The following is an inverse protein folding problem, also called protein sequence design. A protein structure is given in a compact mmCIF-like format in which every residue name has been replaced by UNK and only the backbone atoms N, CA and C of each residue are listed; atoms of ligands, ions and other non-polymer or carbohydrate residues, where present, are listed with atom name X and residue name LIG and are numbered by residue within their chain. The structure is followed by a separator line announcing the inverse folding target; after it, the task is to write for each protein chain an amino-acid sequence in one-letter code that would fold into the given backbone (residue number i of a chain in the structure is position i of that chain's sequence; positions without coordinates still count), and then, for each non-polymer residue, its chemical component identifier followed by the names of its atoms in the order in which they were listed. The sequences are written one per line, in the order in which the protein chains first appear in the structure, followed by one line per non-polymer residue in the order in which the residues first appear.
data_IF_206827181680
#
_entry.id   IF_206827181680
#
_cell.length_a   1.000
_cell.length_b   1.000
_cell.length_c   1.000
_cell.angle_alpha   90.00
_cell.angle_beta   90.00
_cell.angle_gamma   90.00
#
_symmetry.space_group_name_H-M   'P 1'
#
loop_
_entity.id
_entity.type
_entity.pdbx_description
1 polymer ?
#
# COMPACT_ATOMS: atom_id res chain seq x y z
N UNK A 1 17.09 8.24 -16.92
CA UNK A 1 17.46 8.85 -15.93
C UNK A 1 16.74 7.91 -14.67
N UNK A 2 16.87 6.99 -14.24
CA UNK A 2 16.48 6.35 -13.02
C UNK A 2 16.06 6.77 -11.60
N UNK A 3 14.60 6.96 -10.96
CA UNK A 3 14.64 7.69 -10.21
C UNK A 3 14.93 7.28 -8.79
N UNK A 4 14.99 7.83 -7.91
CA UNK A 4 14.95 7.91 -6.71
C UNK A 4 14.47 7.59 -5.76
N UNK A 5 14.13 6.69 -4.14
CA UNK A 5 13.48 6.55 -3.84
C UNK A 5 12.39 7.18 -3.28
N UNK A 6 13.07 8.64 -3.13
CA UNK A 6 11.97 10.01 -2.91
C UNK A 6 10.95 10.79 -3.60
N UNK A 7 11.82 10.23 -4.94
CA UNK A 7 10.97 10.46 -5.77
C UNK A 7 9.83 9.19 -6.21
N UNK A 8 10.40 8.53 -6.24
CA UNK A 8 9.26 7.11 -5.70
C UNK A 8 7.93 7.40 -5.01
N UNK A 9 8.33 7.85 -3.82
CA UNK A 9 7.54 8.08 -2.88
C UNK A 9 6.72 9.46 -2.73
N UNK A 10 7.10 10.57 -3.36
CA UNK A 10 6.95 11.84 -3.69
C UNK A 10 5.71 11.51 -5.08
N UNK A 11 5.69 10.73 -5.79
CA UNK A 11 5.39 10.70 -7.44
C UNK A 11 3.78 9.89 -6.82
N UNK A 12 4.36 8.56 -5.74
CA UNK A 12 2.96 7.57 -5.44
C UNK A 12 2.38 8.32 -5.05
N UNK A 13 2.48 9.47 -4.06
CA UNK A 13 1.58 10.15 -3.08
C UNK A 13 0.95 11.60 -4.12
N UNK A 14 1.45 11.55 -5.10
CA UNK A 14 0.54 12.60 -5.68
C UNK A 14 -0.55 11.61 -6.56
N UNK A 15 -0.02 10.64 -6.89
CA UNK A 15 -0.61 9.62 -7.95
C UNK A 15 -2.12 9.30 -7.26
N UNK A 16 -1.54 9.20 -5.60
CA UNK A 16 -2.57 8.76 -4.80
C UNK A 16 -3.79 9.53 -4.98
N UNK A 17 -3.57 10.62 -4.91
CA UNK A 17 -4.63 12.43 -5.03
C UNK A 17 -5.88 12.05 -6.50
N UNK A 18 -5.39 11.26 -7.47
CA UNK A 18 -6.02 11.49 -8.48
C UNK A 18 -7.13 9.74 -8.90
N UNK A 19 -7.17 8.81 -7.46
CA UNK A 19 -7.74 7.48 -8.01
C UNK A 19 -7.31 6.68 -9.27
N UNK A 20 -5.92 5.83 -8.55
CA UNK A 20 -5.23 5.40 -9.90
C UNK A 20 -5.52 3.67 -9.73
N UNK A 21 -6.81 3.50 -9.24
CA UNK A 21 -7.39 2.06 -9.08
C UNK A 21 -7.31 1.74 -10.53
N UNK A 22 -7.31 -0.18 -10.65
CA UNK A 22 -8.23 -0.43 -11.99
C UNK A 22 -9.88 -0.86 -11.42
N UNK A 23 -10.50 -1.62 -12.11
CA UNK A 23 -11.73 -1.45 -11.31
C UNK A 23 -12.01 -2.53 -10.13
N UNK A 24 -11.41 -3.67 -10.63
CA UNK A 24 -11.45 -4.46 -9.47
C UNK A 24 -10.22 -4.11 -7.84
N UNK A 25 -9.22 -3.64 -8.37
CA UNK A 25 -8.22 -3.12 -6.97
C UNK A 25 -9.60 -1.79 -6.30
N UNK A 26 -10.26 -1.11 -6.66
CA UNK A 26 -11.10 -0.52 -6.09
C UNK A 26 -12.13 -1.20 -5.36
N UNK A 27 -13.02 -2.27 -6.14
CA UNK A 27 -13.75 -3.10 -5.62
C UNK A 27 -13.60 -3.91 -4.27
N UNK A 28 -12.10 -4.32 -4.28
CA UNK A 28 -11.23 -4.80 -3.29
C UNK A 28 -10.67 -3.91 -2.48
N UNK A 29 -10.45 -2.76 -2.34
CA UNK A 29 -10.11 -1.44 -1.59
C UNK A 29 -11.53 -1.49 -1.07
N UNK A 30 -13.37 -1.01 -1.36
CA UNK A 30 -14.20 -0.35 -0.61
C UNK A 30 -14.41 -1.72 -0.19
N UNK A 31 -14.08 -3.02 -0.29
CA UNK A 31 -15.06 -4.10 0.61
C UNK A 31 -14.14 -4.02 1.70
N UNK A 32 -12.98 -3.58 1.54
CA UNK A 32 -11.48 -4.17 2.93
C UNK A 32 -11.55 -3.32 3.44
N UNK A 33 -11.90 -1.84 2.92
CA UNK A 33 -12.11 -0.55 4.02
C UNK A 33 -13.41 -1.06 5.07
N UNK A 34 -14.67 -0.90 3.86
CA UNK A 34 -15.65 -1.48 4.37
C UNK A 34 -15.56 -2.17 5.93
N UNK A 35 -15.16 -3.16 5.57
CA UNK A 35 -14.59 -4.31 6.81
C UNK A 35 -13.73 -3.96 7.60
N UNK A 36 -12.75 -3.09 7.45
CA UNK A 36 -11.85 -2.72 8.71
C UNK A 36 -12.99 -1.42 9.17
N UNK A 37 -13.08 -0.31 8.87
CA UNK A 37 -14.18 0.54 9.38
C UNK A 37 -14.98 -0.02 10.52
N UNK A 38 -15.74 -1.10 10.08
CA UNK A 38 -16.61 -2.29 10.83
C UNK A 38 -15.84 -2.70 11.96
N UNK A 39 -14.91 -3.33 11.90
CA UNK A 39 -13.56 -4.00 12.81
C UNK A 39 -13.24 -3.59 13.74
N UNK A 40 -12.70 -2.36 13.82
CA UNK A 40 -11.37 -1.55 14.35
C UNK A 40 -12.64 -1.10 15.75
N UNK A 41 -11.57 -0.90 16.42
CA UNK A 41 -11.87 0.14 17.63
C UNK A 41 -12.42 1.51 17.42
N UNK A 42 -11.67 2.19 16.25
CA UNK A 42 -11.86 3.70 15.88
C UNK A 42 -12.22 3.48 14.25
N UNK A 43 -13.33 3.61 13.56
CA UNK A 43 -13.66 4.03 12.41
C UNK A 43 -12.44 4.40 11.33
N UNK A 44 -12.07 5.43 12.02
CA UNK A 44 -10.80 6.17 11.24
C UNK A 44 -10.10 5.32 11.21
N UNK A 45 -9.24 4.39 11.74
CA UNK A 45 -7.97 3.58 11.37
C UNK A 45 -8.57 2.53 9.84
N UNK A 46 -10.08 2.47 9.96
CA UNK A 46 -9.97 1.56 8.56
C UNK A 46 -9.97 2.64 7.21
N UNK A 47 -10.18 3.58 7.66
CA UNK A 47 -9.42 4.79 6.59
C UNK A 47 -8.21 4.86 6.71
N UNK A 48 -7.59 4.86 7.76
CA UNK A 48 -6.04 4.69 7.24
C UNK A 48 -5.80 3.81 6.97
N UNK A 49 -6.00 3.26 7.00
CA UNK A 49 -5.52 1.40 6.07
C UNK A 49 -5.46 1.92 4.69
N UNK A 50 -6.74 2.42 4.10
CA UNK A 50 -7.52 2.72 2.90
C UNK A 50 -6.23 3.40 2.50
N UNK A 51 -5.91 4.28 2.77
CA UNK A 51 -4.62 5.80 2.61
C UNK A 51 -3.90 4.94 2.56
N UNK A 52 -3.36 4.05 3.27
CA UNK A 52 -2.12 3.27 2.95
C UNK A 52 -1.71 2.73 2.10
N UNK A 53 -2.57 1.23 2.12
CA UNK A 53 -3.01 0.75 1.17
C UNK A 53 -3.04 1.63 -0.43
N UNK A 54 -3.67 2.29 -0.95
CA UNK A 54 -3.32 3.26 -2.05
C UNK A 54 -2.12 3.92 -1.99
N UNK A 55 -1.39 4.29 -0.92
CA UNK A 55 -0.03 4.32 -1.11
C UNK A 55 0.80 3.66 -1.52
N UNK A 56 0.80 2.54 -1.33
CA UNK A 56 1.90 1.21 -1.90
C UNK A 56 1.60 0.65 -3.15
N UNK A 57 -0.23 0.85 -3.36
CA UNK A 57 -0.45 0.51 -4.66
C UNK A 57 -0.06 1.35 -5.93
N UNK A 58 0.07 2.59 -5.71
CA UNK A 58 0.67 4.20 -6.05
C UNK A 58 2.29 3.56 -6.65
N UNK A 59 2.51 3.56 -5.34
CA UNK A 59 4.07 2.58 -5.83
C UNK A 59 4.78 1.88 -6.68
N UNK A 60 4.06 0.74 -6.35
CA UNK A 60 4.25 0.17 -8.01
C UNK A 60 3.80 0.42 -9.03
N UNK A 61 2.47 1.45 -9.28
CA UNK A 61 2.34 1.88 -10.41
C UNK A 61 3.39 3.04 -11.18
N UNK A 62 3.61 3.53 -10.12
CA UNK A 62 4.88 4.28 -10.55
C UNK A 62 6.20 3.55 -11.11
N UNK A 63 6.92 2.75 -10.48
CA UNK A 63 7.97 1.74 -10.80
C UNK A 63 7.38 1.26 -12.23
N UNK A 64 6.10 0.86 -12.56
CA UNK A 64 5.42 0.50 -14.04
C UNK A 64 5.44 1.65 -15.10
N UNK A 65 4.99 2.73 -14.55
CA UNK A 65 5.61 3.84 -15.52
C UNK A 65 7.07 4.14 -15.59
N UNK A 66 7.79 4.21 -15.15
CA UNK A 66 9.67 4.43 -14.93
C UNK A 66 10.12 3.17 -15.91
N UNK A 67 9.72 1.84 -16.10
CA UNK A 67 9.89 0.97 -16.29
C UNK A 67 9.53 1.02 -18.29
N UNK A 68 8.25 2.12 -18.45
CA UNK A 68 7.48 2.32 -19.41
C UNK A 68 6.97 0.83 -19.73
N UNK A 69 6.05 0.40 -18.90
CA UNK A 69 4.98 -0.24 -19.15
C UNK A 69 3.74 0.27 -18.58
N UNK A 70 2.89 -0.49 -19.13
CA UNK A 70 1.66 -0.28 -19.67
C UNK A 70 0.67 -1.18 -19.46
N UNK A 71 0.67 -1.50 -17.89
CA UNK A 71 0.00 -2.86 -17.72
C UNK A 71 -1.81 -2.47 -17.53
N UNK A 72 -2.31 -2.52 -18.60
CA UNK A 72 -3.67 -2.15 -18.80
C UNK A 72 -4.59 -3.61 -17.69
N UNK A 73 -5.31 -2.84 -17.02
CA UNK A 73 -6.45 -4.09 -16.32
C UNK A 73 -6.72 -5.33 -17.33
N UNK A 74 -7.14 -6.40 -17.15
CA UNK A 74 -7.95 -7.20 -17.64
C UNK A 74 -9.02 -6.95 -17.01
N UNK A 75 -10.42 -6.91 -18.49
CA UNK A 75 -11.77 -6.87 -18.05
C UNK A 75 -11.87 -7.60 -17.08
N UNK A 76 -12.10 -7.46 -15.54
CA UNK A 76 -12.99 -7.74 -14.37
C UNK A 76 -13.49 -8.89 -14.09
N UNK A 77 -14.42 -9.21 -15.52
CA UNK A 77 -15.53 -9.80 -15.02
C UNK A 77 -15.65 -11.53 -14.26
N UNK A 78 -14.72 -12.14 -13.93
CA UNK A 78 -15.08 -12.80 -13.50
C UNK A 78 -13.84 -13.19 -12.25
N UNK A 79 -12.81 -12.22 -12.06
CA UNK A 79 -11.95 -12.43 -11.02
C UNK A 79 -12.30 -12.11 -9.78
N UNK A 80 -12.51 -13.12 -8.86
CA UNK A 80 -13.18 -13.19 -7.38
C UNK A 80 -11.85 -12.49 -6.52
N UNK A 81 -12.50 -11.45 -5.75
CA UNK A 81 -11.78 -10.21 -4.70
C UNK A 81 -10.98 -11.13 -4.13
N UNK A 82 -11.69 -12.70 -3.15
CA UNK A 82 -10.82 -13.27 -2.05
C UNK A 82 -9.78 -14.18 -2.80
N UNK A 83 -9.54 -14.29 -3.77
CA UNK A 83 -8.30 -14.82 -4.57
C UNK A 83 -7.48 -13.48 -5.06
N UNK A 84 -7.86 -12.53 -5.05
CA UNK A 84 -7.15 -11.57 -5.29
C UNK A 84 -6.72 -11.21 -3.75
N UNK A 85 -7.18 -11.55 -2.69
CA UNK A 85 -7.12 -11.29 -1.43
C UNK A 85 -5.60 -12.10 -0.76
N UNK A 86 -6.09 -13.33 -1.23
CA UNK A 86 -4.89 -14.47 -0.65
C UNK A 86 -3.67 -14.40 -1.73
N UNK A 87 -3.64 -13.86 -3.28
CA UNK A 87 -2.43 -13.48 -3.48
C UNK A 87 -1.68 -12.31 -3.15
N UNK A 88 -2.47 -10.89 -3.03
CA UNK A 88 -2.31 -10.34 -2.62
C UNK A 88 -1.26 -10.26 -0.81
N UNK A 89 -1.50 -11.01 -0.25
CA UNK A 89 -1.36 -11.46 1.09
C UNK A 89 0.36 -12.13 1.35
N UNK A 90 0.47 -13.32 -0.11
CA UNK A 90 1.17 -13.64 -0.27
C UNK A 90 2.37 -13.20 -0.57
N UNK A 91 2.08 -12.34 -1.86
CA UNK A 91 2.97 -11.38 -2.18
C UNK A 91 3.52 -10.18 -0.62
N UNK A 92 2.60 -10.07 0.00
CA UNK A 92 3.00 -9.02 1.16
C UNK A 92 4.02 -9.97 2.02
N UNK A 93 3.82 -10.87 2.66
CA UNK A 93 4.64 -11.91 3.27
C UNK A 93 6.04 -12.02 2.39
N UNK A 94 5.61 -12.18 1.44
CA UNK A 94 7.34 -12.40 0.50
C UNK A 94 8.04 -11.01 0.55
N UNK A 95 7.71 -9.94 0.21
CA UNK A 95 8.18 -8.57 0.57
C UNK A 95 8.73 -8.16 1.71
N UNK A 96 7.86 -8.33 2.39
CA UNK A 96 8.61 -8.07 4.26
C UNK A 96 9.46 -9.57 4.53
N UNK A 97 9.59 -10.46 4.03
CA UNK A 97 10.97 -11.25 4.14
C UNK A 97 12.20 -11.04 3.38
N UNK A 98 11.81 -10.36 2.34
CA UNK A 98 13.03 -10.42 1.52
C UNK A 98 12.67 -11.24 0.32
N UNK A 99 11.74 -12.58 0.55
CA UNK A 99 11.35 -13.69 -0.31
C UNK A 99 11.01 -13.04 -1.42
N UNK A 100 11.26 -13.52 -2.87
CA UNK A 100 10.71 -13.38 -3.93
C UNK A 100 11.05 -12.44 -4.96
N UNK A 101 11.52 -12.63 -6.10
CA UNK A 101 11.25 -11.03 -7.37
C UNK A 101 10.31 -10.65 -7.65
N UNK A 102 8.95 -9.61 -6.61
CA UNK A 102 8.62 -9.00 -6.77
C UNK A 102 8.59 -7.36 -7.24
N UNK A 103 10.00 -7.10 -7.26
CA UNK A 103 10.30 -5.47 -7.47
C UNK A 103 10.34 -5.32 -9.02
N UNK A 104 9.98 -4.48 -9.66
CA UNK A 104 10.65 -4.34 -10.82
C UNK A 104 11.95 -3.33 -11.27
N UNK A 105 12.40 -3.12 -9.93
CA UNK A 105 13.71 -2.24 -9.88
C UNK A 105 14.50 -2.85 -9.10
N UNK A 106 15.66 -1.89 -8.52
CA UNK A 106 16.42 -2.39 -7.33
C UNK A 106 15.66 -2.59 -5.79
N UNK A 107 15.66 -3.55 -5.35
CA UNK A 107 15.34 -4.31 -3.86
C UNK A 107 15.50 -3.35 -2.78
N UNK A 108 16.13 -2.70 -2.93
CA UNK A 108 16.89 -1.49 -2.01
C UNK A 108 16.12 -0.41 -1.85
N UNK A 109 16.31 0.20 -3.29
CA UNK A 109 15.33 1.63 -3.83
C UNK A 109 13.44 1.48 -2.92
N UNK A 110 13.20 0.20 -3.88
CA UNK A 110 11.93 -0.26 -3.60
C UNK A 110 11.48 -0.13 -2.10
N UNK A 111 12.21 -0.87 -1.03
CA UNK A 111 12.00 -0.91 0.36
C UNK A 111 12.22 0.53 0.68
N UNK A 112 13.34 1.37 0.81
CA UNK A 112 13.68 2.10 0.88
C UNK A 112 12.35 3.62 0.29
N UNK A 113 11.67 3.58 -0.50
CA UNK A 113 10.30 4.14 -0.95
C UNK A 113 9.20 3.54 -0.43
N UNK A 114 8.67 2.35 0.18
CA UNK A 114 8.30 1.91 0.80
C UNK A 114 8.11 2.29 2.31
N UNK A 115 9.19 2.22 2.95
CA UNK A 115 9.55 2.63 4.36
C UNK A 115 9.14 4.22 4.69
N UNK A 116 9.87 5.15 3.05
CA UNK A 116 9.04 6.67 3.20
C UNK A 116 7.75 6.41 3.36
N UNK A 117 6.67 6.07 2.86
CA UNK A 117 5.89 5.55 2.77
C UNK A 117 4.90 5.49 4.10
N UNK A 118 5.16 5.01 4.62
CA UNK A 118 4.80 4.08 5.80
C UNK A 118 5.34 5.16 7.18
N UNK A 119 6.67 5.56 7.43
CA UNK A 119 6.70 6.82 7.71
C UNK A 119 5.68 8.06 7.73
N UNK A 120 5.66 8.80 6.20
CA UNK A 120 4.59 9.76 6.01
C UNK A 120 3.66 9.14 7.00
N UNK A 121 2.81 7.94 6.03
CA UNK A 121 1.54 7.47 6.81
C UNK A 121 1.13 7.73 8.29
N UNK A 122 2.54 7.05 8.75
CA UNK A 122 2.73 7.14 10.43
C UNK A 122 2.29 8.46 10.80
N UNK A 123 3.59 9.48 10.67
CA UNK A 123 3.66 10.70 10.61
C UNK A 123 2.22 11.75 10.61
N UNK A 124 1.37 11.54 9.46
CA UNK A 124 0.52 12.21 9.65
C UNK A 124 -0.50 12.38 10.09
N UNK A 125 -0.93 11.09 11.08
CA UNK A 125 -2.04 10.75 11.77
C UNK A 125 -1.69 10.90 13.48
N UNK A 126 -0.47 10.29 13.81
CA UNK A 126 -0.05 10.60 15.05
C UNK A 126 0.72 11.96 15.16
N UNK A 127 1.11 13.07 14.61
CA UNK A 127 1.59 14.16 15.69
C UNK A 127 0.37 15.08 16.36
N UNK A 128 -0.84 14.37 16.04
CA UNK A 128 -1.50 14.94 16.87
C UNK A 128 -1.91 13.92 18.28
N UNK A 129 -1.48 12.80 18.28
CA UNK A 129 -1.75 11.73 19.41
C UNK A 129 -0.66 11.02 20.10
N UNK A 130 1.05 11.77 19.72
CA UNK A 130 2.10 11.59 20.36
C UNK A 130 2.57 11.59 21.48
N UNK A 131 1.76 12.87 22.35
CA UNK A 131 1.63 13.02 23.67
C UNK A 131 0.73 11.77 24.27
N UNK A 132 -0.48 11.46 23.61
CA UNK A 132 -1.56 10.46 24.25
C UNK A 132 -1.60 8.97 23.98
N UNK A 133 -0.78 8.35 22.88
CA UNK A 133 -0.31 7.38 22.78
C UNK A 133 1.04 7.00 23.48
N UNK A 134 0.75 5.03 24.40
CA UNK A 134 1.70 4.88 24.90
C UNK A 134 2.83 4.29 23.74
N UNK A 135 4.33 3.73 23.92
CA UNK A 135 4.89 2.83 23.24
C UNK A 135 4.75 1.68 22.62
N UNK A 136 3.79 1.17 23.29
CA UNK A 136 3.15 -0.03 22.13
C UNK A 136 1.82 0.21 21.45
N UNK A 137 1.45 1.18 21.91
CA UNK A 137 0.08 1.58 20.91
C UNK A 137 0.53 2.43 19.64
N UNK A 138 1.71 2.47 20.15
CA UNK A 138 2.35 3.23 18.64
C UNK A 138 3.22 2.27 17.93
N UNK A 139 3.74 1.17 18.36
CA UNK A 139 4.25 0.01 17.57
C UNK A 139 2.98 -0.70 16.86
N UNK A 140 2.21 -0.86 17.64
CA UNK A 140 1.05 -1.60 17.03
C UNK A 140 0.57 -0.79 15.70
N UNK A 141 0.19 0.52 15.80
CA UNK A 141 -0.24 1.24 14.68
C UNK A 141 0.76 1.41 13.63
N UNK A 142 2.42 1.59 13.73
CA UNK A 142 3.20 1.56 13.13
C UNK A 142 3.38 -0.11 12.22
N UNK A 143 3.00 -0.75 13.06
CA UNK A 143 3.56 -2.53 12.35
C UNK A 143 1.49 -2.23 11.49
N UNK A 144 0.49 -1.97 11.68
CA UNK A 144 -0.78 -2.18 11.06
C UNK A 144 -0.96 -1.50 10.06
N UNK A 145 0.02 0.17 9.95
CA UNK A 145 -0.16 1.16 8.63
C UNK A 145 1.06 0.27 7.77
N UNK A 146 2.23 -0.26 7.95
CA UNK A 146 3.45 -0.95 7.28
C UNK A 146 2.83 -2.00 6.54
N UNK A 147 2.05 -2.96 7.40
CA UNK A 147 0.88 -4.13 6.45
C UNK A 147 0.29 -3.61 5.38
N UNK A 148 -0.51 -2.60 5.54
CA UNK A 148 -1.34 -1.82 4.55
C UNK A 148 -0.94 -1.76 3.25
N UNK A 149 0.44 -0.95 4.06
CA UNK A 149 0.85 -0.09 2.87
C UNK A 149 1.68 -1.34 1.73
N UNK A 150 2.42 -1.88 2.56
CA UNK A 150 2.60 -3.36 1.32
C UNK A 150 1.98 -4.48 0.84
N UNK A 151 0.41 -4.31 1.77
CA UNK A 151 -0.55 -5.10 0.76
C UNK A 151 -0.79 -4.46 -0.27
N UNK A 152 -0.80 -3.32 -0.44
CA UNK A 152 -1.02 -2.05 -1.20
C UNK A 152 -0.24 -2.46 -2.48
N UNK A 153 1.18 -2.60 -2.36
CA UNK A 153 1.96 -2.87 -3.24
C UNK A 153 2.00 -3.98 -3.67
N UNK A 154 1.83 -5.36 -2.98
CA UNK A 154 1.16 -6.33 -3.30
C UNK A 154 0.47 -6.17 -4.45
N UNK A 155 -1.27 -5.66 -3.98
CA UNK A 155 -1.99 -6.21 -4.52
C UNK A 155 -2.06 -5.09 -6.17
N UNK A 156 -1.11 -4.57 -6.36
CA UNK A 156 -1.15 -4.22 -7.58
C UNK A 156 -0.01 -5.25 -8.72
N UNK A 157 0.60 -5.94 -7.91
CA UNK A 157 0.73 -7.30 -8.90
C UNK A 157 0.76 -8.66 -8.67
N UNK A 158 -0.39 -8.63 -7.63
CA UNK A 158 -1.03 -10.10 -7.82
C UNK A 158 -2.75 -9.78 -8.90
#
# INVERSE_FOLDING_TARGET
MSFTAEDLAFRARALAQAHPFTSLAQRYLNRIVGEQRASQPLPEIGTWAGAALTGGYCLRRVEEDEAGLTLEATPDADVDPDRLDEVAVQIAADVRTGAGEHSLGDDERTVAALDRLVHAEVDKRLEHWRDSIDDKAWAELEEYLTWWVVKGYALRIA
#
